data_IF_852854912520
#
_entry.id   IF_852854912520
#
_cell.length_a   1.000
_cell.length_b   1.000
_cell.length_c   1.000
_cell.angle_alpha   90.00
_cell.angle_beta   90.00
_cell.angle_gamma   90.00
#
_symmetry.space_group_name_H-M   'P 1'
#
loop_
_entity.id
_entity.type
_entity.pdbx_description
1 polymer ?
#
# COMPACT_ATOMS: atom_id res chain seq x y z
N UNK A 1 5.56 -16.31 48.82
CA UNK A 1 6.37 -15.41 47.76
C UNK A 1 5.00 -14.66 46.69
N UNK A 2 4.34 -13.67 47.58
CA UNK A 2 3.34 -13.25 47.18
C UNK A 2 3.28 -11.52 47.94
N UNK A 3 4.49 -10.92 48.22
CA UNK A 3 4.84 -9.19 49.03
C UNK A 3 5.80 -8.84 48.41
N UNK A 4 6.14 -8.63 47.03
CA UNK A 4 7.16 -8.10 46.38
C UNK A 4 6.74 -7.19 44.91
N UNK A 5 5.62 -7.56 44.94
CA UNK A 5 4.81 -6.97 44.05
C UNK A 5 3.92 -6.06 44.26
N UNK A 6 4.24 -4.82 44.75
CA UNK A 6 3.24 -3.31 45.05
C UNK A 6 4.36 -2.26 45.83
N UNK A 7 5.61 -1.86 45.38
CA UNK A 7 5.93 -1.14 45.70
C UNK A 7 7.00 -0.30 44.60
N UNK A 8 6.61 -0.56 43.26
CA UNK A 8 7.19 0.02 42.15
C UNK A 8 6.11 0.75 41.36
N UNK A 9 4.75 1.61 41.93
CA UNK A 9 4.19 2.41 41.50
C UNK A 9 3.77 3.76 42.41
N UNK A 10 4.53 4.39 42.63
CA UNK A 10 4.78 5.92 42.58
C UNK A 10 6.61 6.45 42.91
N UNK A 11 6.89 6.84 41.70
CA UNK A 11 7.31 8.03 41.51
C UNK A 11 7.96 8.13 40.23
N UNK A 12 7.23 9.26 39.36
CA UNK A 12 7.80 10.19 38.49
C UNK A 12 6.80 10.47 37.66
N UNK A 13 6.10 11.44 38.47
CA UNK A 13 5.19 12.82 37.57
C UNK A 13 5.65 13.71 37.92
N UNK A 14 6.50 14.46 37.34
CA UNK A 14 6.84 15.89 37.25
C UNK A 14 8.28 15.83 36.20
N UNK A 15 7.46 17.53 34.82
CA UNK A 15 8.64 17.98 33.91
C UNK A 15 9.01 17.85 32.54
N UNK A 16 7.56 18.36 31.86
CA UNK A 16 8.57 19.35 30.96
C UNK A 16 7.57 19.43 30.37
N UNK A 17 6.18 19.97 30.45
CA UNK A 17 5.51 21.08 29.41
C UNK A 17 5.64 22.34 29.51
N UNK A 18 6.47 22.64 28.31
CA UNK A 18 7.44 23.73 27.86
C UNK A 18 6.65 24.02 26.78
N UNK A 19 5.60 24.73 25.66
CA UNK A 19 5.90 26.07 26.15
C UNK A 19 5.93 26.75 24.53
N UNK A 20 4.98 26.81 24.20
CA UNK A 20 4.65 27.70 22.95
C UNK A 20 3.16 27.88 22.39
N UNK A 21 2.72 28.72 23.91
CA UNK A 21 1.13 29.30 23.61
C UNK A 21 0.92 30.76 24.10
N UNK A 22 0.57 31.49 23.52
CA UNK A 22 -0.26 32.89 23.92
C UNK A 22 1.44 33.61 23.95
N UNK A 23 1.48 34.48 22.16
CA UNK A 23 1.60 35.65 22.54
C UNK A 23 0.18 36.78 21.63
N UNK A 24 -0.19 36.62 22.95
CA UNK A 24 -1.68 38.21 22.45
C UNK A 24 -1.16 39.52 22.23
N UNK A 25 -1.31 39.96 21.38
CA UNK A 25 -1.42 41.40 20.91
C UNK A 25 -2.30 41.99 21.64
N UNK A 26 -1.85 43.03 22.27
CA UNK A 26 -2.03 44.23 22.87
C UNK A 26 -1.45 45.88 22.83
N UNK A 27 -1.88 46.77 22.06
CA UNK A 27 -1.53 48.03 21.67
C UNK A 27 -1.35 48.82 22.94
N UNK A 28 -0.33 49.71 22.12
CA UNK A 28 -0.54 51.16 22.21
C UNK A 28 0.51 52.17 21.08
N UNK A 29 -0.04 53.32 21.69
CA UNK A 29 0.40 54.17 20.16
C UNK A 29 1.52 55.11 20.08
N UNK A 30 1.84 55.34 19.21
CA UNK A 30 3.33 56.17 18.44
C UNK A 30 3.17 56.67 17.18
N UNK A 31 2.78 57.73 16.82
CA UNK A 31 3.02 58.43 15.44
C UNK A 31 4.11 59.01 15.14
N UNK A 32 4.64 58.60 14.45
CA UNK A 32 5.48 58.84 13.10
C UNK A 32 5.41 58.74 11.87
N UNK A 33 5.56 59.80 11.12
CA UNK A 33 5.36 59.85 10.08
C UNK A 33 6.49 59.07 8.83
N UNK A 34 6.20 58.54 7.69
CA UNK A 34 6.63 58.31 6.10
C UNK A 34 7.76 57.80 5.88
N UNK A 35 8.16 56.74 5.46
CA UNK A 35 8.80 56.61 4.21
C UNK A 35 8.56 54.72 3.40
N UNK A 36 7.33 54.53 2.73
CA UNK A 36 6.97 53.69 2.42
C UNK A 36 7.81 53.47 1.82
N UNK A 37 8.89 52.78 1.43
CA UNK A 37 9.28 51.81 0.20
C UNK A 37 8.72 50.46 0.11
N UNK A 38 8.02 50.51 -1.09
CA UNK A 38 7.26 49.02 -0.94
C UNK A 38 8.45 47.99 -1.28
N UNK A 39 9.23 47.51 0.14
CA UNK A 39 9.84 46.06 -0.43
C UNK A 39 8.26 45.37 -0.55
N UNK A 40 7.89 45.04 -2.11
CA UNK A 40 7.46 44.15 -2.63
C UNK A 40 8.62 42.54 -2.13
N UNK A 41 7.99 42.35 -1.01
CA UNK A 41 8.27 40.96 -0.14
C UNK A 41 7.35 39.96 -1.34
N UNK A 42 8.02 39.37 -2.41
CA UNK A 42 7.09 38.45 -2.74
C UNK A 42 7.75 37.34 -2.47
N UNK A 43 6.79 37.03 -0.97
CA UNK A 43 6.98 35.81 -0.51
C UNK A 43 6.01 34.68 -1.66
N UNK A 44 6.45 33.85 -2.02
CA UNK A 44 6.78 32.60 -2.55
C UNK A 44 5.69 31.63 -1.98
N UNK A 45 4.27 32.14 -1.75
CA UNK A 45 3.55 31.67 -0.68
C UNK A 45 3.57 30.28 -0.97
N UNK A 46 4.41 29.16 -0.41
CA UNK A 46 4.66 27.80 -0.02
C UNK A 46 3.20 26.93 -0.63
N UNK A 47 3.35 26.50 -2.19
CA UNK A 47 2.22 25.65 -2.52
C UNK A 47 1.99 24.30 -1.73
N UNK A 48 0.81 24.49 -0.88
CA UNK A 48 0.75 23.42 -0.07
C UNK A 48 -0.51 22.17 -0.84
N UNK A 49 0.10 21.38 -0.95
CA UNK A 49 -0.17 19.95 -1.81
C UNK A 49 -1.65 19.36 -0.57
N UNK A 50 -2.54 19.03 -1.05
CA UNK A 50 -3.51 18.29 -1.05
C UNK A 50 -3.32 16.90 -0.75
N UNK A 51 -3.63 16.01 0.01
CA UNK A 51 -3.01 14.58 0.30
C UNK A 51 -4.13 14.23 -0.44
N UNK A 52 -3.10 13.01 -1.03
CA UNK A 52 -3.83 11.77 -1.79
C UNK A 52 -4.93 11.18 -1.02
N UNK A 53 -5.37 10.76 -1.85
CA UNK A 53 -6.60 9.18 -1.68
C UNK A 53 -5.90 8.30 -1.02
N UNK A 54 -6.00 7.72 0.54
CA UNK A 54 -5.52 6.62 1.19
C UNK A 54 -6.61 5.22 0.88
N UNK A 55 -6.78 4.28 0.89
CA UNK A 55 -7.20 2.77 1.09
C UNK A 55 -6.70 2.21 2.12
N UNK A 56 -7.74 1.39 2.45
CA UNK A 56 -7.08 0.10 3.45
C UNK A 56 -6.71 -0.92 2.51
N UNK A 57 -5.58 -1.52 2.88
CA UNK A 57 -4.51 -2.45 2.23
C UNK A 57 -4.48 -3.71 3.07
N UNK A 58 -4.57 -4.83 2.23
CA UNK A 58 -3.94 -6.17 2.40
C UNK A 58 -3.38 -6.60 2.46
N UNK A 59 -2.96 -7.04 3.53
CA UNK A 59 -1.28 -7.30 3.71
C UNK A 59 -1.12 -8.92 2.58
N UNK A 60 -0.28 -9.03 2.31
CA UNK A 60 -0.13 -10.45 0.93
C UNK A 60 1.66 -10.46 1.50
N UNK A 61 2.55 -11.94 0.77
CA UNK A 61 3.67 -11.84 1.01
C UNK A 61 3.77 -12.77 -0.71
N UNK A 62 4.67 -12.15 -1.34
CA UNK A 62 4.70 -12.65 -2.41
C UNK A 62 5.48 -13.88 -2.80
N UNK A 63 4.84 -14.81 -3.87
CA UNK A 63 5.34 -16.20 -3.72
C UNK A 63 6.68 -16.21 -5.12
N UNK A 64 7.82 -16.46 -4.36
CA UNK A 64 8.86 -16.73 -5.04
C UNK A 64 8.84 -18.27 -5.24
N UNK A 65 8.56 -18.30 -6.98
CA UNK A 65 8.68 -19.91 -7.14
C UNK A 65 10.23 -20.54 -7.00
N UNK A 66 10.70 -20.88 -6.50
CA UNK A 66 12.37 -21.90 -6.48
C UNK A 66 11.98 -23.24 -7.67
N UNK A 67 12.59 -23.68 -8.62
CA UNK A 67 12.47 -24.36 -9.08
C UNK A 67 11.44 -24.11 -10.25
N UNK A 68 10.40 -23.50 -10.50
CA UNK A 68 10.04 -23.53 -11.54
C UNK A 68 8.54 -22.98 -11.29
N UNK A 69 7.82 -21.77 -11.84
CA UNK A 69 6.13 -21.38 -11.16
C UNK A 69 5.39 -22.60 -11.96
N UNK A 70 4.31 -22.31 -11.47
CA UNK A 70 3.56 -23.37 -11.82
C UNK A 70 3.41 -23.03 -13.93
N UNK A 71 2.90 -23.79 -14.76
CA UNK A 71 2.41 -23.61 -15.70
C UNK A 71 1.37 -22.38 -16.31
N UNK A 72 1.55 -21.48 -16.95
CA UNK A 72 0.51 -20.35 -17.81
C UNK A 72 -0.90 -20.83 -17.97
N UNK A 73 -1.50 -19.98 -17.79
CA UNK A 73 -3.12 -19.96 -18.11
C UNK A 73 -3.66 -19.88 -19.60
N UNK A 74 -4.25 -20.53 -20.12
CA UNK A 74 -4.42 -19.98 -21.60
C UNK A 74 -4.37 -19.03 -22.24
N UNK A 75 -5.62 -18.37 -21.15
CA UNK A 75 -5.69 -16.48 -21.45
C UNK A 75 -5.27 -15.41 -19.30
N UNK A 76 -4.99 -14.41 -20.00
CA UNK A 76 -5.19 -13.99 -18.82
C UNK A 76 -6.13 -13.35 -17.79
N UNK A 77 -5.90 -13.31 -16.75
CA UNK A 77 -6.88 -13.45 -15.50
C UNK A 77 -6.74 -13.49 -14.19
N UNK A 78 -7.46 -13.38 -13.62
CA UNK A 78 -7.01 -13.31 -12.35
C UNK A 78 -7.74 -15.03 -11.59
N UNK A 79 -6.87 -15.41 -10.50
CA UNK A 79 -7.42 -16.78 -9.64
C UNK A 79 -6.87 -16.59 -8.40
N UNK A 80 -8.15 -16.93 -7.21
CA UNK A 80 -8.51 -17.02 -6.06
C UNK A 80 -8.44 -18.28 -5.60
N UNK A 81 -6.95 -18.77 -5.09
CA UNK A 81 -6.90 -20.56 -4.83
C UNK A 81 -6.93 -21.02 -3.64
N UNK A 82 -7.89 -21.61 -2.77
CA UNK A 82 -8.16 -21.73 -1.65
C UNK A 82 -8.14 -23.50 -1.51
N UNK A 83 -7.78 -24.05 -0.41
CA UNK A 83 -7.62 -25.16 0.61
C UNK A 83 -8.39 -26.03 -0.34
N UNK A 84 -9.74 -25.33 -0.74
CA UNK A 84 -10.99 -26.83 -1.30
C UNK A 84 -10.64 -26.63 -2.91
N UNK A 85 -9.96 -25.52 -3.37
CA UNK A 85 -9.95 -25.04 -4.94
C UNK A 85 -8.80 -24.94 -5.61
N UNK A 86 -7.70 -25.36 -5.56
CA UNK A 86 -6.62 -25.21 -5.98
C UNK A 86 -5.82 -26.53 -7.28
N UNK A 87 -5.24 -25.84 -8.18
CA UNK A 87 -4.54 -26.88 -8.97
C UNK A 87 -3.71 -28.02 -8.05
N UNK A 88 -3.48 -29.10 -8.48
CA UNK A 88 -2.28 -29.82 -8.12
C UNK A 88 -1.32 -29.06 -8.59
N UNK A 89 -0.29 -29.92 -7.40
CA UNK A 89 1.06 -29.31 -7.26
C UNK A 89 1.66 -28.18 -5.84
N UNK A 90 0.55 -28.02 -5.62
CA UNK A 90 0.81 -26.54 -4.46
C UNK A 90 0.55 -27.70 -3.22
N UNK A 91 1.22 -28.79 -2.75
CA UNK A 91 1.72 -29.23 -1.90
C UNK A 91 1.94 -28.76 -0.44
N UNK A 92 2.46 -27.86 -0.69
CA UNK A 92 3.54 -27.50 0.48
C UNK A 92 2.78 -26.19 1.34
N UNK A 93 1.67 -25.65 0.82
CA UNK A 93 0.91 -24.13 0.64
C UNK A 93 0.11 -24.48 2.16
N UNK A 94 0.57 -23.24 2.82
CA UNK A 94 -0.35 -23.23 3.95
C UNK A 94 -1.52 -22.98 4.03
N UNK A 95 -2.79 -23.47 3.43
CA UNK A 95 -3.63 -24.24 3.26
C UNK A 95 -4.68 -23.63 4.14
N UNK A 96 -3.88 -24.24 5.34
CA UNK A 96 -5.13 -23.42 6.70
C UNK A 96 -5.19 -21.97 7.22
N UNK A 97 -4.33 -21.22 6.70
CA UNK A 97 -3.97 -20.17 7.03
C UNK A 97 -3.83 -19.40 5.30
N UNK A 98 -3.64 -19.50 4.61
CA UNK A 98 -3.48 -18.51 3.26
C UNK A 98 -4.28 -18.82 2.33
N UNK A 99 -4.77 -18.25 1.61
CA UNK A 99 -5.14 -18.47 0.13
C UNK A 99 -3.89 -17.62 -0.98
N UNK A 100 -4.14 -18.51 -2.11
CA UNK A 100 -3.30 -17.57 -3.11
C UNK A 100 -3.80 -17.19 -4.19
N UNK A 101 -3.55 -15.60 -4.14
CA UNK A 101 -3.85 -14.73 -5.27
C UNK A 101 -2.73 -14.91 -6.77
N UNK A 102 -3.10 -15.16 -7.88
CA UNK A 102 -2.67 -15.46 -8.95
C UNK A 102 -3.00 -14.41 -10.07
N UNK A 103 -2.12 -13.64 -10.15
CA UNK A 103 -2.27 -13.05 -11.81
C UNK A 103 -1.86 -13.50 -12.95
N UNK A 104 -2.47 -13.09 -14.59
CA UNK A 104 -1.63 -13.22 -15.45
C UNK A 104 -2.25 -12.12 -16.13
N UNK A 105 -0.77 -11.26 -16.92
CA UNK A 105 -1.57 -10.01 -17.78
C UNK A 105 -1.64 -10.60 -19.27
N UNK A 106 -2.26 -9.85 -20.57
CA UNK A 106 -2.80 -10.05 -21.59
C UNK A 106 -1.21 -10.68 -22.07
N UNK A 107 -1.21 -11.43 -23.13
CA UNK A 107 0.24 -11.67 -23.67
C UNK A 107 0.95 -10.39 -24.89
N UNK A 108 -0.17 -9.36 -24.93
CA UNK A 108 0.34 -8.13 -24.74
C UNK A 108 1.52 -7.27 -24.48
N UNK A 109 1.75 -7.70 -23.34
CA UNK A 109 2.83 -7.15 -22.58
C UNK A 109 4.11 -8.11 -23.03
N UNK A 110 4.24 -9.08 -23.91
CA UNK A 110 5.79 -9.86 -23.56
C UNK A 110 7.12 -8.61 -23.50
N UNK A 111 8.33 -9.50 -23.02
CA UNK A 111 9.39 -9.01 -22.37
C UNK A 111 9.46 -8.54 -21.13
N UNK A 112 7.98 -8.54 -20.38
CA UNK A 112 7.66 -7.65 -19.15
C UNK A 112 7.71 -8.78 -18.64
N UNK A 113 7.94 -8.47 -16.62
CA UNK A 113 7.22 -9.20 -15.53
C UNK A 113 6.15 -8.05 -14.90
N UNK A 114 5.13 -8.54 -14.42
CA UNK A 114 4.46 -7.88 -13.06
C UNK A 114 4.34 -8.33 -12.26
N UNK A 115 4.78 -7.19 -11.34
CA UNK A 115 4.83 -7.10 -9.60
C UNK A 115 3.84 -6.66 -9.06
N UNK A 116 3.31 -7.52 -8.35
CA UNK A 116 2.22 -6.96 -7.17
C UNK A 116 2.74 -5.98 -6.12
N UNK A 117 2.42 -4.65 -5.93
CA UNK A 117 3.22 -3.95 -5.16
C UNK A 117 1.77 -3.74 -3.74
N UNK A 118 0.87 -3.72 -4.25
CA UNK A 118 -0.41 -3.24 -2.95
C UNK A 118 -1.63 -4.19 -3.68
N UNK A 119 -2.10 -4.50 -2.78
CA UNK A 119 -4.24 -4.95 -2.52
C UNK A 119 -4.71 -3.83 -1.90
N UNK A 120 -5.51 -3.08 -2.86
CA UNK A 120 -6.57 -1.86 -2.00
C UNK A 120 -7.81 -2.06 -1.62
N UNK A 121 -8.44 -2.34 -1.01
CA UNK A 121 -9.73 -2.40 -0.61
C UNK A 121 -10.33 -0.88 -1.27
N UNK A 122 -10.90 -0.52 -2.11
CA UNK A 122 -11.90 0.21 -2.57
C UNK A 122 -12.77 0.34 -2.86
N UNK A 123 -14.13 -0.32 -2.61
CA UNK A 123 -15.30 -0.80 -1.82
C UNK A 123 -15.07 -2.28 -1.33
N UNK A 124 -16.51 -2.48 -0.83
CA UNK A 124 -16.91 -3.58 -0.05
C UNK A 124 -16.71 -4.84 -0.54
N UNK A 125 -16.49 -4.79 -2.20
CA UNK A 125 -16.50 -5.98 -3.02
C UNK A 125 -15.42 -5.73 -3.95
N UNK A 126 -14.76 -5.10 -4.10
CA UNK A 126 -13.64 -4.89 -5.01
C UNK A 126 -12.17 -4.46 -4.43
N UNK A 127 -11.15 -5.47 -4.57
CA UNK A 127 -10.02 -5.12 -4.52
C UNK A 127 -9.73 -4.46 -5.62
N UNK A 128 -8.67 -3.68 -5.66
CA UNK A 128 -7.56 -3.32 -6.60
C UNK A 128 -6.14 -3.55 -6.58
N UNK A 129 -5.64 -4.52 -7.40
CA UNK A 129 -4.00 -5.29 -7.21
C UNK A 129 -3.66 -3.91 -8.07
N UNK A 130 -2.62 -3.02 -7.02
CA UNK A 130 -1.71 -2.26 -8.24
C UNK A 130 -0.49 -3.13 -8.00
N UNK A 131 0.18 -2.98 -9.27
CA UNK A 131 0.93 -3.53 -9.92
C UNK A 131 2.35 -2.61 -10.50
N UNK A 132 3.63 -2.71 -10.70
CA UNK A 132 4.70 -2.57 -11.46
C UNK A 132 5.17 -3.21 -12.65
N UNK A 133 6.03 -2.64 -13.69
CA UNK A 133 6.64 -3.56 -14.57
C UNK A 133 7.64 -3.19 -14.48
N UNK A 134 8.59 -5.00 -14.73
CA UNK A 134 10.07 -4.71 -14.75
C UNK A 134 10.52 -5.69 -16.29
N UNK A 135 11.72 -5.22 -16.74
CA UNK A 135 11.96 -5.16 -17.92
C UNK A 135 12.64 -7.16 -17.83
N UNK A 136 11.84 -8.28 -18.59
CA UNK A 136 12.24 -9.37 -18.67
C UNK A 136 11.81 -10.07 -20.40
N UNK A 137 13.41 -9.30 -20.82
CA UNK A 137 13.45 -9.87 -22.51
C UNK A 137 13.55 -11.50 -22.61
N UNK A 138 13.85 -12.07 -21.35
CA UNK A 138 14.01 -13.46 -21.75
C UNK A 138 12.80 -14.31 -21.64
N UNK A 139 11.80 -13.33 -21.34
CA UNK A 139 10.36 -14.09 -20.56
C UNK A 139 9.43 -14.48 -22.37
N UNK A 140 9.75 -15.36 -22.78
CA UNK A 140 8.24 -16.22 -23.71
C UNK A 140 6.76 -16.25 -23.17
N UNK A 141 6.65 -16.74 -21.67
CA UNK A 141 5.70 -16.82 -20.83
C UNK A 141 4.76 -15.46 -20.74
N UNK A 142 3.70 -15.08 -20.79
CA UNK A 142 2.69 -14.01 -20.39
C UNK A 142 3.08 -13.42 -18.98
N UNK A 143 3.55 -11.83 -18.72
CA UNK A 143 3.54 -11.70 -17.11
C UNK A 143 2.71 -11.92 -15.98
N UNK A 144 2.97 -12.74 -15.03
CA UNK A 144 2.36 -12.64 -13.69
C UNK A 144 2.88 -13.04 -12.57
N UNK A 145 2.49 -12.99 -11.65
CA UNK A 145 2.48 -12.73 -10.30
C UNK A 145 1.43 -13.57 -9.49
N UNK A 146 2.32 -13.99 -8.04
CA UNK A 146 1.82 -14.82 -7.26
C UNK A 146 1.70 -14.20 -5.61
N UNK A 147 0.98 -14.25 -5.09
CA UNK A 147 1.02 -13.53 -3.72
C UNK A 147 -0.09 -14.96 -2.81
N UNK A 148 0.56 -14.92 -1.63
CA UNK A 148 -0.41 -15.29 -0.20
C UNK A 148 -0.68 -14.13 0.42
N UNK A 149 -2.22 -14.45 1.08
CA UNK A 149 -2.77 -13.65 1.61
C UNK A 149 -3.51 -14.36 3.18
N UNK A 150 -4.17 -13.86 3.90
CA UNK A 150 -5.15 -14.34 4.79
C UNK A 150 -6.17 -15.12 4.22
N UNK A 151 -6.44 -16.09 4.70
CA UNK A 151 -7.62 -17.33 4.44
C UNK A 151 -9.05 -16.25 4.24
N UNK A 152 -9.90 -16.30 3.33
CA UNK A 152 -10.91 -15.65 3.13
C UNK A 152 -11.02 -14.24 3.05
N UNK A 153 -9.81 -13.35 2.46
CA UNK A 153 -9.42 -12.15 2.45
C UNK A 153 -10.17 -11.30 1.53
N UNK A 154 -9.84 -12.59 0.36
CA UNK A 154 -10.36 -12.02 -1.24
C UNK A 154 -11.67 -12.79 -1.53
N UNK A 155 -13.02 -13.61 -0.59
CA UNK A 155 -13.75 -14.02 -0.68
C UNK A 155 -14.98 -13.14 -1.45
N UNK A 156 -15.40 -13.86 -2.52
CA UNK A 156 -17.01 -12.92 -3.37
C UNK A 156 -15.36 -11.47 -3.62
N UNK A 157 -14.56 -11.04 -3.80
CA UNK A 157 -13.84 -9.90 -4.45
C UNK A 157 -13.89 -10.33 -5.44
N UNK A 158 -14.13 -8.91 -6.51
CA UNK A 158 -13.92 -8.60 -7.65
C UNK A 158 -12.59 -7.75 -7.42
N UNK A 159 -11.78 -7.52 -8.87
CA UNK A 159 -10.89 -7.19 -9.05
C UNK A 159 -10.70 -6.04 -10.37
N UNK A 160 -9.57 -4.90 -9.86
CA UNK A 160 -9.31 -3.54 -11.21
C UNK A 160 -8.00 -4.15 -10.96
N UNK A 161 -6.96 -4.05 -11.96
CA UNK A 161 -5.38 -3.76 -12.13
C UNK A 161 -5.49 -2.89 -12.61
N UNK A 162 -4.70 -1.45 -12.12
CA UNK A 162 -4.23 -1.04 -12.05
C UNK A 162 -2.29 -0.91 -11.83
N UNK A 163 -1.67 -0.55 -13.27
CA UNK A 163 -0.25 -0.17 -12.81
C UNK A 163 0.32 0.97 -11.84
N UNK A 164 1.34 1.56 -11.43
CA UNK A 164 1.60 1.94 -10.23
C UNK A 164 1.77 3.54 -10.99
N UNK A 165 1.42 3.64 -12.56
CA UNK A 165 0.73 4.80 -13.35
C UNK A 165 -0.71 5.39 -12.98
N UNK A 166 -1.35 4.16 -12.37
CA UNK A 166 -2.75 4.54 -12.56
C UNK A 166 -3.44 3.83 -13.99
N UNK A 167 -2.60 3.38 -15.01
CA UNK A 167 -2.97 2.66 -16.38
C UNK A 167 -3.40 1.21 -15.79
N UNK A 168 -4.75 0.84 -16.77
CA UNK A 168 -5.23 -0.26 -16.58
C UNK A 168 -4.58 -1.02 -17.34
N UNK A 169 -4.31 -2.43 -16.80
CA UNK A 169 -3.71 -3.75 -16.82
C UNK A 169 -4.93 -4.35 -17.96
N UNK A 170 -4.20 -4.73 -19.09
CA UNK A 170 -5.26 -5.54 -19.55
C UNK A 170 -5.07 -7.48 -19.33
N UNK A 171 -5.63 -7.97 -19.31
CA UNK A 171 -6.11 -9.36 -18.94
C UNK A 171 -6.28 -9.94 -19.82
N UNK A 172 -6.91 -9.38 -20.67
CA UNK A 172 -7.61 -10.34 -22.16
C UNK A 172 -7.28 -9.40 -23.24
#
# INVERSE_FOLDING_TARGET
MKRVLLLLLAFSFALMSVGCGMLEKMADAGKGKGDQASEESSEEAAEAIEPNKSYKELEFERINWIGGAPPVEQEGGIWVYTKDKHPAGFGNQDWDHEDVLYIQASREYEHQDIVIRKLQVISDDVVKIVVDWEKDIGREAPPRDWATVETGALDGKKFVVEDTSGEKVKLK
#
